data_IF_571063321078
#
_entry.id   IF_571063321078
#
_cell.length_a   1.000
_cell.length_b   1.000
_cell.length_c   1.000
_cell.angle_alpha   90.00
_cell.angle_beta   90.00
_cell.angle_gamma   90.00
#
_symmetry.space_group_name_H-M   'P 1'
#
loop_
_entity.id
_entity.type
_entity.pdbx_description
1 polymer ?
#
# COMPACT_ATOMS: atom_id res chain seq x y z
N UNK A 1 -0.62 17.19 49.01
CA UNK A 1 0.58 17.97 48.41
C UNK A 1 1.16 17.77 47.15
N UNK A 2 0.35 17.60 46.22
CA UNK A 2 1.26 17.64 44.47
C UNK A 2 1.98 16.13 44.42
N UNK A 3 0.99 15.08 43.64
CA UNK A 3 1.65 14.50 42.45
C UNK A 3 2.70 15.48 41.99
N UNK A 4 3.40 15.00 41.23
CA UNK A 4 4.54 15.49 40.32
C UNK A 4 4.61 14.69 38.68
N UNK A 5 3.53 15.40 37.99
CA UNK A 5 3.20 14.71 36.93
C UNK A 5 5.07 14.85 36.23
N UNK A 6 5.13 13.72 35.58
CA UNK A 6 6.77 13.25 35.31
C UNK A 6 6.03 13.34 33.45
N UNK A 7 6.10 14.70 32.82
CA UNK A 7 6.19 14.52 31.89
C UNK A 7 7.29 13.96 30.31
N UNK A 8 7.30 13.11 29.83
CA UNK A 8 8.60 12.75 28.83
C UNK A 8 8.00 12.53 27.24
N UNK A 9 7.98 13.71 27.02
CA UNK A 9 8.61 14.51 25.94
C UNK A 9 8.65 13.28 24.50
N UNK A 10 7.59 12.65 23.51
CA UNK A 10 8.24 11.88 22.50
C UNK A 10 9.68 13.01 21.43
N UNK A 11 10.67 12.17 21.70
CA UNK A 11 11.05 12.46 20.27
C UNK A 11 10.56 12.38 19.02
N UNK A 12 10.39 12.93 18.16
CA UNK A 12 10.05 12.69 16.71
C UNK A 12 11.52 13.21 16.19
N UNK A 13 12.09 12.29 15.79
CA UNK A 13 13.38 12.14 14.80
C UNK A 13 13.21 11.78 13.71
N UNK A 14 13.06 13.32 12.75
CA UNK A 14 12.74 13.58 11.38
C UNK A 14 14.18 13.10 10.87
N UNK A 15 14.24 12.01 10.38
CA UNK A 15 15.11 11.37 9.43
C UNK A 15 14.92 12.24 8.21
N UNK A 16 16.04 13.47 8.03
CA UNK A 16 16.28 13.96 6.80
C UNK A 16 16.54 12.87 5.90
N UNK A 17 16.04 12.24 5.47
CA UNK A 17 16.53 11.10 4.07
C UNK A 17 16.68 12.26 2.43
N UNK A 18 17.82 12.22 2.20
CA UNK A 18 18.11 13.21 1.01
C UNK A 18 17.03 12.24 0.21
N UNK A 19 16.38 13.19 -0.62
CA UNK A 19 15.49 12.43 -1.75
C UNK A 19 16.25 12.58 -3.01
N UNK A 20 16.96 11.24 -3.01
CA UNK A 20 17.06 10.65 -4.22
C UNK A 20 16.13 11.31 -5.41
N UNK A 21 16.91 11.34 -6.61
CA UNK A 21 15.81 11.80 -7.75
C UNK A 21 15.10 10.97 -8.52
N UNK A 22 13.60 10.90 -8.31
CA UNK A 22 12.88 9.85 -8.89
C UNK A 22 13.22 9.53 -10.66
N UNK A 23 12.78 7.86 -10.91
CA UNK A 23 12.67 8.21 -12.24
C UNK A 23 11.00 8.30 -12.58
N UNK A 24 10.78 8.79 -13.59
CA UNK A 24 8.80 8.79 -13.82
C UNK A 24 8.77 8.37 -15.13
N UNK A 25 7.71 7.75 -14.85
CA UNK A 25 6.58 6.90 -15.74
C UNK A 25 6.60 8.19 -16.66
N UNK A 26 7.02 7.91 -18.18
CA UNK A 26 6.31 9.07 -19.30
C UNK A 26 5.16 8.12 -20.55
N UNK A 27 5.39 6.68 -20.47
CA UNK A 27 4.93 5.86 -21.08
C UNK A 27 4.78 6.26 -22.48
N UNK A 28 5.76 6.79 -23.13
CA UNK A 28 6.16 7.93 -24.25
C UNK A 28 5.75 6.77 -25.81
N UNK A 29 6.57 5.94 -25.45
CA UNK A 29 7.41 4.92 -26.44
C UNK A 29 5.95 4.04 -26.48
N UNK A 30 6.05 3.07 -25.44
CA UNK A 30 5.21 1.92 -24.97
C UNK A 30 4.93 1.63 -23.58
N UNK A 31 4.16 0.95 -23.29
CA UNK A 31 3.88 0.05 -22.16
C UNK A 31 4.75 -0.51 -21.59
N UNK A 32 5.94 -1.39 -22.13
CA UNK A 32 7.27 -2.01 -21.86
C UNK A 32 7.84 -0.81 -20.41
N UNK A 33 8.12 -1.60 -19.07
CA UNK A 33 8.59 -0.58 -18.06
C UNK A 33 10.06 -1.08 -17.53
N UNK A 34 10.24 -1.67 -19.14
CA UNK A 34 12.00 -2.22 -18.96
C UNK A 34 12.36 -1.10 -20.32
N UNK A 35 11.90 -0.65 -20.75
CA UNK A 35 11.95 0.58 -21.99
C UNK A 35 12.15 1.74 -21.60
N UNK A 36 13.75 2.07 -21.43
CA UNK A 36 14.06 2.98 -21.10
C UNK A 36 13.12 4.57 -21.73
N UNK A 37 13.39 4.41 -23.10
CA UNK A 37 12.87 5.35 -23.44
C UNK A 37 11.04 5.51 -22.88
N UNK A 38 10.41 4.71 -22.22
CA UNK A 38 9.74 5.31 -21.33
C UNK A 38 9.59 5.85 -19.81
N UNK A 39 10.44 6.50 -20.16
CA UNK A 39 11.16 6.81 -18.57
C UNK A 39 11.98 8.65 -18.68
N UNK A 40 11.96 9.00 -17.34
CA UNK A 40 12.09 10.14 -17.19
C UNK A 40 12.93 10.42 -16.19
N UNK A 41 14.25 11.39 -15.81
CA UNK A 41 15.03 11.09 -14.42
C UNK A 41 16.04 10.35 -14.65
N UNK A 42 16.02 9.07 -15.34
CA UNK A 42 17.15 8.10 -15.46
C UNK A 42 16.99 6.48 -16.15
N UNK A 43 18.00 5.62 -16.30
CA UNK A 43 17.69 4.57 -16.94
C UNK A 43 17.11 3.54 -15.55
N UNK A 44 15.68 2.60 -15.83
CA UNK A 44 15.65 1.93 -15.27
C UNK A 44 16.43 0.64 -15.03
N UNK A 45 17.82 0.62 -15.78
CA UNK A 45 18.69 -0.56 -15.65
C UNK A 45 18.17 -1.22 -14.33
N UNK A 46 18.82 -2.70 -14.33
CA UNK A 46 18.42 -3.17 -13.18
C UNK A 46 17.07 -3.25 -12.10
N UNK A 47 16.04 -2.88 -13.11
CA UNK A 47 14.87 -2.94 -12.51
C UNK A 47 14.27 -4.45 -12.54
N UNK A 48 14.69 -5.62 -13.04
CA UNK A 48 14.30 -7.05 -13.30
C UNK A 48 15.28 -7.84 -12.25
N UNK A 49 16.20 -6.82 -12.12
CA UNK A 49 16.81 -7.94 -11.07
C UNK A 49 17.25 -7.10 -9.11
N UNK A 50 16.10 -6.24 -9.06
CA UNK A 50 16.12 -5.67 -7.85
C UNK A 50 17.47 -4.87 -7.34
N UNK A 51 18.23 -4.48 -8.22
CA UNK A 51 19.46 -3.58 -8.03
C UNK A 51 19.32 -2.21 -8.51
N UNK A 52 18.05 -1.71 -8.83
CA UNK A 52 17.87 0.03 -9.54
C UNK A 52 17.65 0.36 -7.77
N UNK A 53 18.29 1.14 -7.68
CA UNK A 53 18.79 2.47 -6.38
C UNK A 53 18.27 3.62 -6.66
N UNK A 54 16.87 3.45 -7.02
CA UNK A 54 16.23 4.97 -7.00
C UNK A 54 14.64 4.60 -6.84
N UNK A 55 14.25 5.55 -7.09
CA UNK A 55 12.46 5.72 -6.51
C UNK A 55 11.99 5.33 -8.05
N UNK A 56 11.01 5.14 -8.33
CA UNK A 56 10.06 4.58 -9.27
C UNK A 56 8.95 5.58 -8.98
N UNK A 57 8.44 6.15 -9.72
CA UNK A 57 6.87 7.11 -10.02
C UNK A 57 6.10 6.69 -11.13
N UNK A 58 5.52 5.93 -11.00
CA UNK A 58 4.25 5.78 -12.29
C UNK A 58 3.24 6.44 -12.22
N UNK A 59 3.35 7.60 -12.98
CA UNK A 59 2.05 8.56 -12.83
C UNK A 59 1.18 8.17 -14.16
N UNK A 60 0.22 8.74 -14.30
CA UNK A 60 -0.55 8.84 -15.58
C UNK A 60 -0.45 9.70 -16.64
N UNK A 61 0.64 9.33 -17.44
CA UNK A 61 0.99 9.33 -18.42
C UNK A 61 1.59 8.56 -19.61
N UNK A 62 0.86 9.19 -20.97
CA UNK A 62 0.90 8.31 -21.86
C UNK A 62 0.17 6.62 -21.69
N UNK A 63 1.49 5.77 -22.12
CA UNK A 63 0.88 4.51 -22.14
C UNK A 63 0.56 3.98 -20.70
N UNK A 64 -0.34 2.77 -20.22
CA UNK A 64 -0.60 2.55 -19.35
C UNK A 64 1.28 1.62 -18.94
N UNK A 65 1.40 1.61 -18.03
CA UNK A 65 2.49 0.54 -17.69
C UNK A 65 2.51 -1.02 -17.68
N UNK A 66 3.27 -1.91 -18.06
CA UNK A 66 2.99 -3.36 -18.41
C UNK A 66 4.62 -3.32 -18.01
N UNK A 67 4.14 -4.69 -16.95
CA UNK A 67 6.00 -5.34 -16.20
C UNK A 67 5.62 -6.44 -17.67
N UNK A 68 7.20 -7.16 -17.71
CA UNK A 68 7.45 -8.30 -18.32
C UNK A 68 6.52 -9.27 -17.61
N UNK A 69 6.30 -10.36 -18.25
CA UNK A 69 6.20 -11.82 -17.84
C UNK A 69 7.21 -13.05 -18.11
N UNK A 70 8.13 -13.19 -17.01
CA UNK A 70 9.13 -13.39 -16.99
C UNK A 70 9.16 -15.46 -16.58
N UNK A 71 9.41 -16.07 -16.60
CA UNK A 71 10.09 -17.68 -16.54
C UNK A 71 10.22 -17.89 -14.93
N UNK A 72 9.60 -18.72 -14.34
CA UNK A 72 9.90 -18.76 -12.71
C UNK A 72 9.15 -17.82 -12.12
N UNK A 73 8.58 -17.26 -12.25
CA UNK A 73 7.41 -16.29 -11.23
C UNK A 73 8.32 -15.61 -10.61
N UNK A 74 9.44 -14.46 -11.26
CA UNK A 74 10.50 -13.54 -10.41
C UNK A 74 9.63 -12.61 -9.97
N UNK A 75 9.92 -11.18 -8.99
CA UNK A 75 9.83 -9.94 -9.01
C UNK A 75 10.81 -8.98 -9.48
N UNK A 76 10.27 -7.88 -9.65
CA UNK A 76 10.77 -6.86 -10.38
C UNK A 76 10.31 -5.68 -9.38
N UNK A 77 11.51 -4.47 -9.92
CA UNK A 77 11.49 -3.59 -9.01
C UNK A 77 12.74 -2.80 -8.47
N UNK A 78 12.81 -2.37 -7.06
CA UNK A 78 13.41 -1.60 -6.61
C UNK A 78 14.34 -2.44 -5.66
N UNK A 79 15.33 -1.56 -4.77
CA UNK A 79 16.24 -1.47 -3.46
C UNK A 79 15.46 -1.64 -2.52
N UNK A 80 15.67 -2.65 -1.59
CA UNK A 80 14.92 -2.01 0.06
C UNK A 80 14.78 -0.37 0.65
N UNK A 81 16.10 0.21 0.11
CA UNK A 81 16.10 1.80 0.84
C UNK A 81 14.94 2.45 -0.59
N UNK A 82 14.96 2.26 -1.68
CA UNK A 82 14.11 2.84 -2.37
C UNK A 82 12.57 2.32 -2.32
N UNK A 83 11.16 3.38 -2.91
CA UNK A 83 10.29 2.96 -3.41
C UNK A 83 9.46 2.97 -4.95
N UNK A 84 8.50 2.74 -4.92
CA UNK A 84 7.27 2.50 -6.28
C UNK A 84 6.22 3.11 -5.71
N UNK A 85 6.41 4.44 -6.34
CA UNK A 85 4.69 5.05 -6.38
C UNK A 85 4.23 4.85 -7.66
N UNK A 86 2.99 4.65 -7.72
CA UNK A 86 1.64 4.24 -8.24
C UNK A 86 0.50 5.52 -8.24
N UNK A 87 0.61 6.32 -8.89
CA UNK A 87 0.00 7.69 -9.02
C UNK A 87 -1.09 7.69 -10.21
N UNK A 88 -2.22 7.54 -9.85
CA UNK A 88 -3.47 7.88 -10.59
C UNK A 88 -3.58 6.70 -12.14
N UNK A 89 -2.65 5.73 -11.93
CA UNK A 89 -2.67 4.75 -13.23
C UNK A 89 -2.81 3.56 -12.30
N UNK A 90 -3.00 2.75 -13.48
CA UNK A 90 -3.08 0.84 -13.59
C UNK A 90 -2.12 0.72 -13.62
N UNK A 91 -1.14 0.03 -12.98
CA UNK A 91 0.13 -0.36 -12.81
C UNK A 91 -0.42 -2.42 -13.28
N UNK A 92 -0.02 -2.87 -14.26
CA UNK A 92 0.06 -4.45 -14.38
C UNK A 92 1.26 -4.94 -14.63
N UNK A 93 1.44 -5.53 -13.60
CA UNK A 93 2.77 -6.51 -13.59
C UNK A 93 3.00 -7.74 -14.55
N UNK A 94 2.34 -7.64 -15.47
CA UNK A 94 1.83 -8.93 -16.69
C UNK A 94 1.73 -10.45 -15.80
N UNK A 95 1.35 -11.55 -16.24
CA UNK A 95 0.72 -12.60 -15.86
C UNK A 95 1.14 -13.16 -14.42
N UNK A 96 2.26 -13.70 -14.10
CA UNK A 96 3.13 -14.73 -13.12
C UNK A 96 3.75 -13.87 -11.56
N UNK A 97 4.01 -12.87 -12.36
CA UNK A 97 5.37 -12.42 -12.00
C UNK A 97 5.21 -11.34 -10.57
N UNK A 98 5.83 -11.18 -9.54
CA UNK A 98 5.49 -10.31 -8.58
C UNK A 98 6.42 -8.52 -8.39
N UNK A 99 6.11 -7.98 -7.36
CA UNK A 99 7.06 -7.19 -7.35
C UNK A 99 7.94 -6.44 -5.92
N UNK A 100 9.14 -6.57 -6.30
CA UNK A 100 9.99 -6.34 -4.52
C UNK A 100 10.32 -4.55 -4.61
N UNK A 101 10.20 -4.20 -3.43
CA UNK A 101 10.73 -2.92 -3.09
C UNK A 101 10.95 -2.53 -1.95
N UNK A 102 11.27 -1.37 -1.35
CA UNK A 102 10.93 -1.45 0.13
C UNK A 102 9.98 -1.01 0.91
N UNK A 103 9.01 -0.05 -0.04
CA UNK A 103 7.79 0.37 -0.11
C UNK A 103 7.21 0.69 -1.24
N UNK A 104 6.00 0.36 -1.55
CA UNK A 104 4.98 0.84 -2.55
C UNK A 104 3.82 1.78 -2.35
N UNK A 105 3.48 2.45 -2.78
CA UNK A 105 2.60 3.72 -2.91
C UNK A 105 1.52 3.50 -3.60
N UNK A 106 0.45 3.40 -3.52
CA UNK A 106 -0.91 3.62 -4.53
C UNK A 106 -1.79 4.20 -4.03
N UNK A 107 -2.10 5.59 -5.02
CA UNK A 107 -1.96 6.77 -4.36
C UNK A 107 -2.92 7.30 -5.42
N UNK A 108 -4.02 8.31 -4.78
CA UNK A 108 -4.28 9.24 -6.38
C UNK A 108 -5.55 8.54 -6.88
N UNK A 109 -6.23 7.44 -6.72
CA UNK A 109 -7.28 6.53 -7.56
C UNK A 109 -6.30 5.40 -8.52
N UNK A 110 -4.81 5.34 -7.81
CA UNK A 110 -3.69 4.27 -8.66
C UNK A 110 -4.55 2.71 -8.50
N UNK A 111 -3.90 2.34 -9.23
CA UNK A 111 -4.24 0.54 -8.79
C UNK A 111 -3.39 -0.42 -9.54
N UNK A 112 -3.11 -1.42 -8.67
CA UNK A 112 -1.92 -2.30 -9.01
C UNK A 112 -2.58 -3.87 -9.36
N UNK A 113 -2.29 -4.27 -10.61
CA UNK A 113 -2.67 -5.59 -11.08
C UNK A 113 -1.46 -6.57 -10.75
N UNK A 114 -1.28 -7.76 -9.72
CA UNK A 114 0.06 -8.18 -9.68
C UNK A 114 0.03 -9.60 -9.02
N UNK A 115 0.58 -10.46 -9.37
CA UNK A 115 0.67 -11.99 -9.10
C UNK A 115 1.16 -12.46 -7.10
N UNK A 116 2.36 -11.26 -6.32
CA UNK A 116 2.41 -11.60 -5.27
C UNK A 116 3.24 -10.52 -5.09
N UNK A 117 4.00 -10.14 -3.54
CA UNK A 117 4.28 -8.95 -3.22
C UNK A 117 5.63 -9.89 -2.47
N UNK A 118 6.99 -9.00 -2.75
CA UNK A 118 8.16 -9.69 -2.06
C UNK A 118 8.86 -8.78 -1.63
N UNK A 119 9.07 -9.27 0.21
CA UNK A 119 10.02 -8.39 0.94
C UNK A 119 9.69 -7.18 0.53
N UNK A 120 8.42 -6.87 0.50
CA UNK A 120 7.85 -5.24 0.37
C UNK A 120 6.74 -5.12 1.25
N UNK A 121 6.63 -3.83 1.52
CA UNK A 121 4.96 -3.20 2.01
C UNK A 121 4.22 -2.30 0.91
N UNK A 122 3.34 -2.67 0.93
CA UNK A 122 2.31 -1.42 -0.05
C UNK A 122 1.58 -0.94 0.97
N UNK A 123 1.33 0.42 0.54
CA UNK A 123 0.48 1.03 1.08
C UNK A 123 -0.79 1.55 -0.31
N UNK A 124 -1.68 1.68 0.35
CA UNK A 124 -2.91 1.48 -0.56
C UNK A 124 -3.85 2.93 0.16
N UNK A 125 -4.32 4.03 -0.34
CA UNK A 125 -5.31 5.42 -0.42
C UNK A 125 -6.40 4.68 -0.33
N UNK A 126 -7.50 5.58 0.12
CA UNK A 126 -8.85 5.37 0.43
C UNK A 126 -9.69 5.37 -1.06
N UNK A 127 -9.09 6.06 -1.89
CA UNK A 127 -9.69 5.75 -2.76
C UNK A 127 -8.48 4.40 -4.87
N UNK A 128 -8.06 3.96 -3.90
CA UNK A 128 -6.90 2.92 -4.52
C UNK A 128 -7.00 1.99 -4.54
N UNK A 129 -6.26 0.77 -5.18
CA UNK A 129 -6.66 -0.73 -5.03
C UNK A 129 -5.72 -1.48 -5.32
N UNK A 130 -5.43 -2.77 -4.39
CA UNK A 130 -4.44 -3.28 -5.44
C UNK A 130 -5.40 -4.67 -5.69
N UNK A 131 -4.88 -5.72 -6.64
CA UNK A 131 -5.27 -6.98 -7.24
C UNK A 131 -4.65 -7.77 -7.07
N UNK A 132 -4.06 -8.93 -5.88
CA UNK A 132 -3.33 -9.76 -6.03
C UNK A 132 -3.85 -11.87 -6.47
N UNK A 133 -3.34 -12.02 -7.67
CA UNK A 133 -4.08 -12.48 -8.41
C UNK A 133 -3.23 -14.53 -7.99
N UNK A 134 -2.47 -14.18 -7.05
CA UNK A 134 -1.75 -15.52 -6.38
C UNK A 134 -3.00 -15.87 -5.42
N UNK A 135 -3.45 -17.31 -5.66
CA UNK A 135 -4.13 -18.73 -4.80
C UNK A 135 -3.38 -19.38 -4.18
N UNK A 136 -1.96 -18.68 -3.85
CA UNK A 136 -1.03 -19.08 -2.88
C UNK A 136 -0.59 -18.90 -1.78
N UNK A 137 0.40 -17.68 -1.50
CA UNK A 137 0.61 -16.82 -0.40
C UNK A 137 1.63 -15.88 -0.78
N UNK A 138 0.70 -14.74 -1.62
CA UNK A 138 0.60 -13.74 -1.91
C UNK A 138 1.26 -12.84 -1.26
N UNK A 139 1.03 -12.86 0.10
CA UNK A 139 1.76 -11.95 0.91
C UNK A 139 2.47 -13.01 1.92
N UNK A 140 3.91 -13.45 1.33
CA UNK A 140 4.79 -14.25 1.64
C UNK A 140 4.91 -13.57 3.29
N UNK A 141 4.69 -14.38 4.85
CA UNK A 141 5.34 -14.05 5.59
C UNK A 141 6.28 -15.16 6.77
N UNK A 142 7.53 -14.94 6.07
CA UNK A 142 8.62 -15.98 6.97
C UNK A 142 9.73 -15.08 6.89
N UNK A 143 10.60 -15.96 7.73
CA UNK A 143 11.65 -15.19 8.61
C UNK A 143 12.64 -14.30 7.56
N UNK A 144 12.44 -15.01 6.23
CA UNK A 144 13.50 -13.93 5.06
C UNK A 144 12.41 -13.09 4.13
N UNK A 145 11.60 -13.38 4.10
CA UNK A 145 10.69 -12.64 2.98
C UNK A 145 9.32 -12.05 4.20
N UNK A 146 8.97 -10.93 4.02
CA UNK A 146 7.77 -9.90 4.64
C UNK A 146 7.25 -9.19 3.84
N UNK A 147 6.37 -9.91 3.44
CA UNK A 147 4.64 -8.54 2.64
C UNK A 147 4.05 -8.39 3.76
N UNK A 148 3.73 -7.07 3.66
CA UNK A 148 2.59 -6.67 4.33
C UNK A 148 1.77 -5.46 3.24
N UNK A 149 0.53 -5.67 3.29
CA UNK A 149 -0.30 -4.73 2.37
C UNK A 149 -1.28 -3.90 3.79
N UNK A 150 -0.89 -2.86 3.60
CA UNK A 150 -1.35 -1.81 4.85
C UNK A 150 -2.09 -0.78 3.68
N UNK A 151 -3.91 -0.71 4.39
CA UNK A 151 -5.55 -0.41 3.22
C UNK A 151 -5.84 1.02 4.17
N UNK A 152 -5.35 2.00 3.92
CA UNK A 152 -6.39 3.00 4.30
C UNK A 152 -8.05 3.18 4.40
N UNK A 153 -8.68 2.85 5.13
CA UNK A 153 -10.46 3.56 5.18
C UNK A 153 -10.87 4.17 3.85
N UNK A 154 -11.20 2.60 2.73
CA UNK A 154 -11.77 3.04 1.79
C UNK A 154 -11.17 2.16 0.32
N UNK A 155 -9.85 1.88 0.71
CA UNK A 155 -9.19 1.18 -0.37
C UNK A 155 -9.32 0.15 -0.21
N UNK A 156 -9.16 -0.71 -1.58
CA UNK A 156 -9.36 -2.27 -1.96
C UNK A 156 -8.85 -2.66 -1.71
N UNK A 157 -9.14 -4.32 -1.51
CA UNK A 157 -7.43 -5.19 -2.34
C UNK A 157 -8.54 -6.39 -2.97
N UNK A 158 -7.90 -6.62 -3.95
CA UNK A 158 -8.93 -8.61 -4.42
C UNK A 158 -7.62 -9.61 -4.06
N UNK A 159 -8.34 -10.40 -3.72
CA UNK A 159 -7.87 -11.72 -3.48
C UNK A 159 -7.85 -12.63 -4.31
N UNK A 160 -6.81 -14.34 -4.57
CA UNK A 160 -7.52 -15.17 -5.70
C UNK A 160 -9.11 -15.48 -4.95
N UNK A 161 -9.36 -15.54 -3.73
CA UNK A 161 -10.72 -16.22 -3.26
C UNK A 161 -10.51 -15.39 -1.38
N UNK A 162 -12.10 -15.55 -1.11
CA UNK A 162 -12.00 -14.94 0.27
C UNK A 162 -11.37 -15.98 1.17
N UNK A 163 -11.21 -17.10 0.66
CA UNK A 163 -10.27 -17.71 1.87
C UNK A 163 -8.86 -17.22 1.97
N UNK A 164 -8.21 -16.49 1.22
CA UNK A 164 -6.62 -16.09 1.16
C UNK A 164 -6.85 -15.04 1.78
N UNK A 165 -7.78 -14.25 2.29
CA UNK A 165 -8.16 -13.07 3.47
C UNK A 165 -7.61 -13.56 4.78
N UNK A 166 -8.25 -14.83 4.89
CA UNK A 166 -8.25 -15.37 6.53
C UNK A 166 -6.82 -15.89 6.42
N UNK A 167 -6.51 -17.03 5.25
CA UNK A 167 -4.75 -17.23 5.44
C UNK A 167 -3.73 -16.11 5.96
N UNK A 168 -3.75 -14.95 5.09
CA UNK A 168 -3.18 -13.80 5.04
C UNK A 168 -3.25 -12.71 6.22
N UNK A 169 -4.97 -12.80 7.02
CA UNK A 169 -5.03 -12.10 7.34
C UNK A 169 -4.14 -11.00 8.81
N UNK A 170 -2.81 -11.98 9.07
CA UNK A 170 -2.10 -10.90 9.49
C UNK A 170 -0.87 -10.20 8.88
N UNK A 171 -0.91 -10.29 7.64
CA UNK A 171 -0.32 -9.39 6.77
C UNK A 171 -1.13 -8.62 5.94
N UNK A 172 -2.62 -8.10 6.23
CA UNK A 172 -3.34 -7.23 5.53
C UNK A 172 -3.52 -6.35 7.37
N UNK A 173 -3.53 -5.12 6.86
CA UNK A 173 -3.98 -4.04 8.13
C UNK A 173 -4.73 -2.65 7.44
N UNK A 174 -5.00 -2.89 8.32
CA UNK A 174 -6.26 -1.05 8.45
C UNK A 174 -5.84 -0.25 9.57
N UNK A 175 -5.51 0.84 9.75
CA UNK A 175 -5.14 1.75 10.43
C UNK A 175 -3.80 0.86 11.50
N UNK A 176 -2.96 0.31 11.24
CA UNK A 176 -2.10 -0.91 12.07
C UNK A 176 -2.98 -2.26 12.75
N UNK A 177 -4.29 -2.16 12.70
CA UNK A 177 -4.95 -3.23 13.19
C UNK A 177 -4.99 -4.19 12.13
N UNK A 178 -4.21 -5.53 12.55
CA UNK A 178 -4.65 -6.91 11.25
C UNK A 178 -5.65 -7.65 11.25
N UNK A 179 -6.35 -8.25 10.22
CA UNK A 179 -7.50 -8.70 9.61
C UNK A 179 -7.47 -9.58 10.56
N UNK A 180 -6.19 -10.01 11.25
CA UNK A 180 -6.31 -11.50 11.60
C UNK A 180 -6.73 -11.31 13.14
N UNK A 181 -6.80 -9.77 13.84
CA UNK A 181 -6.73 -9.70 15.13
C UNK A 181 -8.04 -8.91 14.95
N UNK A 182 -8.93 -8.77 13.86
CA UNK A 182 -10.06 -7.85 13.75
C UNK A 182 -10.47 -7.43 12.43
N UNK A 183 -11.39 -8.78 12.18
CA UNK A 183 -12.21 -9.48 10.81
C UNK A 183 -13.37 -8.19 10.62
N UNK A 184 -13.73 -7.02 11.66
CA UNK A 184 -14.57 -6.37 11.20
C UNK A 184 -14.15 -4.76 10.45
N UNK A 185 -12.51 -4.88 10.10
CA UNK A 185 -11.79 -3.84 9.84
C UNK A 185 -12.39 -3.80 7.59
N UNK A 186 -12.67 -4.99 7.67
CA UNK A 186 -13.06 -5.23 6.48
C UNK A 186 -14.60 -5.64 5.70
N UNK A 187 -14.90 -4.95 4.31
CA UNK A 187 -16.09 -5.31 4.26
C UNK A 187 -16.13 -6.19 2.44
N UNK A 188 -16.95 -7.02 2.48
CA UNK A 188 -16.59 -8.10 0.84
C UNK A 188 -17.80 -8.01 0.40
N UNK A 189 -17.35 -7.72 -1.39
CA UNK A 189 -17.75 -7.61 -2.77
C UNK A 189 -17.10 -9.08 -3.34
N UNK A 190 -17.86 -10.19 -3.20
CA UNK A 190 -17.29 -11.95 -3.70
C UNK A 190 -15.43 -11.74 -3.19
N UNK A 191 -14.68 -11.26 -3.82
CA UNK A 191 -13.15 -11.83 -3.37
C UNK A 191 -12.59 -10.26 -2.67
N UNK A 192 -13.53 -9.33 -3.04
CA UNK A 192 -12.78 -7.71 -3.15
C UNK A 192 -13.02 -7.45 -1.74
N UNK A 193 -12.09 -7.08 -0.84
CA UNK A 193 -12.13 -6.08 0.42
C UNK A 193 -12.50 -4.93 0.16
N UNK A 194 -13.35 -3.82 0.69
CA UNK A 194 -13.16 -2.67 1.21
C UNK A 194 -12.45 -2.25 3.02
N UNK A 195 -11.38 -1.78 3.09
CA UNK A 195 -11.02 -1.33 4.14
C UNK A 195 -12.55 0.00 4.70
N UNK A 196 -12.75 -0.56 6.33
CA UNK A 196 -13.49 -0.16 7.05
C UNK A 196 -12.80 1.10 7.94
N UNK A 197 -12.98 2.26 8.80
CA UNK A 197 -12.19 2.91 9.70
C UNK A 197 -12.81 1.93 11.02
N UNK A 198 -12.27 1.63 12.21
CA UNK A 198 -12.54 0.65 12.73
C UNK A 198 -13.64 0.86 13.47
N UNK A 199 -14.12 0.39 14.31
CA UNK A 199 -15.36 0.92 15.12
C UNK A 199 -15.14 1.56 15.86
N UNK A 200 -14.39 1.52 17.19
CA UNK A 200 -13.48 2.39 18.17
C UNK A 200 -13.74 3.93 17.74
N UNK A 201 -13.16 4.36 16.88
CA UNK A 201 -13.25 5.64 15.97
C UNK A 201 -14.45 6.48 15.55
N UNK A 202 -15.26 5.59 15.26
CA UNK A 202 -16.67 5.78 14.83
C UNK A 202 -17.53 5.74 16.20
N UNK A 203 -17.49 5.35 17.08
CA UNK A 203 -18.00 5.46 18.68
C UNK A 203 -17.53 6.59 19.32
N UNK A 204 -16.19 7.15 19.37
CA UNK A 204 -15.59 8.75 19.92
C UNK A 204 -16.37 9.67 19.30
N UNK A 205 -16.60 9.57 17.63
CA UNK A 205 -17.31 11.14 17.32
C UNK A 205 -18.48 10.85 17.87
N UNK A 206 -19.36 9.87 17.60
CA UNK A 206 -20.83 9.80 17.86
C UNK A 206 -20.34 10.13 19.91
N UNK A 207 -19.67 9.74 20.67
CA UNK A 207 -19.69 10.47 22.05
C UNK A 207 -19.29 11.42 22.30
N UNK A 208 -18.32 11.93 21.99
CA UNK A 208 -18.14 13.73 21.95
C UNK A 208 -19.42 14.75 21.41
N UNK A 209 -19.69 14.45 20.32
CA UNK A 209 -20.89 15.19 19.15
C UNK A 209 -22.02 14.73 20.29
N UNK A 210 -22.63 13.82 20.36
CA UNK A 210 -23.70 12.99 21.45
C UNK A 210 -23.34 14.65 23.10
N UNK A 211 -22.43 14.52 23.21
CA UNK A 211 -22.02 15.21 24.66
C UNK A 211 -22.28 17.06 24.28
N UNK A 212 -21.92 17.53 22.94
CA UNK A 212 -22.14 18.75 22.54
C UNK A 212 -23.03 18.83 22.87
N UNK A 213 -24.16 18.25 22.11
CA UNK A 213 -25.53 18.44 21.97
C UNK A 213 -26.15 17.85 23.41
N UNK A 214 -25.93 17.21 24.33
CA UNK A 214 -26.98 17.20 25.94
C UNK A 214 -26.01 18.59 26.60
N UNK A 215 -25.09 18.87 26.33
CA UNK A 215 -24.70 20.46 27.36
C UNK A 215 -25.34 21.57 26.95
N UNK A 216 -25.65 21.79 25.22
CA UNK A 216 -26.30 22.97 24.88
C UNK A 216 -28.24 23.03 25.47
N UNK A 217 -28.39 21.62 26.05
CA UNK A 217 -30.03 21.29 26.26
C UNK A 217 -30.26 21.49 27.31
N UNK A 218 -28.96 21.80 29.05
CA UNK A 218 -28.78 21.49 30.18
C UNK A 218 -28.25 23.13 30.31
N UNK A 219 -28.25 24.23 29.59
CA UNK A 219 -27.57 25.86 29.82
C UNK A 219 -29.20 26.69 29.11
N UNK A 220 -30.28 25.96 28.85
CA UNK A 220 -31.29 27.01 28.78
C UNK A 220 -32.44 26.16 29.72
N UNK A 221 -32.60 26.51 30.97
CA UNK A 221 -33.69 26.53 32.16
C UNK A 221 -32.77 27.86 32.88
#
# INVERSE_FOLDING_TARGET
>A
MRIKQLTLMSMLVALAAASQAAIIWTGTTNSDVTDDANWSGGSVSGILDLTLAEDLVFGNAGTAPIGPERALQPSWGVTVANSITVDNVFLDTAGNDGLGAGTINVINGGSIRMFFLKSASINVDGDSSVNLLGGGDPLPNNLEVIAALHLAPGAQATLASLAEFTEQGAQIFVNGVSFADDTSILTFSGNTATAIPEPATLGMLVVFGGATLFIRRKMMV
#
